data_IF_108115638030
#
_entry.id   IF_108115638030
#
_cell.length_a   1.000
_cell.length_b   1.000
_cell.length_c   1.000
_cell.angle_alpha   90.00
_cell.angle_beta   90.00
_cell.angle_gamma   90.00
#
_symmetry.space_group_name_H-M   'P 1'
#
loop_
_entity.id
_entity.type
_entity.pdbx_description
1 polymer ?
#
# COMPACT_ATOMS: atom_id res chain seq x y z
N UNK A 1 49.11 -28.39 10.41
CA UNK A 1 49.46 -29.05 11.34
C UNK A 1 48.77 -30.69 10.65
N UNK A 2 49.25 -31.91 11.57
CA UNK A 2 48.82 -33.18 10.62
C UNK A 2 47.63 -33.82 11.77
N UNK A 3 46.57 -34.36 11.15
CA UNK A 3 45.39 -34.56 12.09
C UNK A 3 46.38 -36.08 13.18
N UNK A 4 46.13 -36.40 14.23
CA UNK A 4 46.66 -37.12 15.52
C UNK A 4 46.50 -38.50 14.51
N UNK A 5 45.35 -39.03 13.79
CA UNK A 5 45.36 -40.54 13.29
C UNK A 5 46.39 -40.78 12.19
N UNK A 6 46.26 -39.55 11.33
CA UNK A 6 47.67 -39.69 10.39
C UNK A 6 48.91 -39.35 10.96
N UNK A 7 49.10 -38.84 12.29
CA UNK A 7 50.56 -38.77 12.63
C UNK A 7 50.51 -40.05 13.18
N UNK A 8 50.07 -40.85 13.53
CA UNK A 8 49.65 -42.41 14.29
C UNK A 8 50.69 -43.17 13.26
N UNK A 9 49.76 -42.75 12.13
CA UNK A 9 49.86 -43.97 10.85
C UNK A 9 51.48 -43.80 10.39
N UNK A 10 52.33 -42.77 10.14
CA UNK A 10 53.26 -42.77 10.10
C UNK A 10 54.36 -43.24 10.65
N UNK A 11 54.19 -43.12 11.83
CA UNK A 11 55.00 -43.06 13.23
C UNK A 11 55.17 -44.67 12.97
N UNK A 12 54.25 -45.42 12.82
CA UNK A 12 54.07 -46.72 12.98
C UNK A 12 54.60 -47.26 11.38
N UNK A 13 54.79 -46.84 10.59
CA UNK A 13 55.78 -47.08 9.09
C UNK A 13 57.42 -46.99 9.65
N UNK A 14 57.59 -45.82 10.20
CA UNK A 14 58.76 -45.72 10.43
C UNK A 14 59.17 -46.46 11.94
N UNK A 15 58.76 -47.07 12.28
CA UNK A 15 58.99 -48.02 13.40
C UNK A 15 59.14 -49.61 12.71
N UNK A 16 58.99 -49.33 12.00
CA UNK A 16 58.91 -50.98 10.62
C UNK A 16 60.04 -50.66 10.06
N UNK A 17 60.60 -49.58 9.93
CA UNK A 17 61.97 -49.22 9.03
C UNK A 17 61.38 -49.12 7.51
N UNK A 18 60.36 -48.79 7.19
CA UNK A 18 59.63 -48.17 6.31
C UNK A 18 60.16 -46.47 5.84
N UNK A 19 60.60 -46.50 4.62
CA UNK A 19 60.96 -44.78 4.47
C UNK A 19 59.91 -44.44 3.70
N UNK A 20 59.15 -43.17 4.34
CA UNK A 20 57.76 -42.69 3.95
C UNK A 20 58.16 -41.02 3.65
N UNK A 21 57.57 -41.14 2.14
CA UNK A 21 57.98 -39.60 1.90
C UNK A 21 56.51 -38.79 1.36
N UNK A 22 57.09 -37.22 2.15
CA UNK A 22 55.62 -36.48 2.72
C UNK A 22 55.76 -35.37 0.86
N UNK A 23 55.03 -34.92 0.40
CA UNK A 23 55.00 -33.99 -0.55
C UNK A 23 53.56 -32.78 0.24
N UNK A 24 54.31 -31.92 0.42
CA UNK A 24 53.67 -30.52 0.98
C UNK A 24 53.37 -29.63 -0.22
N UNK A 25 52.08 -29.52 -0.32
CA UNK A 25 51.63 -28.75 -1.46
C UNK A 25 50.51 -27.62 -0.54
N UNK A 26 50.02 -25.93 -1.53
CA UNK A 26 48.99 -25.04 -0.76
C UNK A 26 47.93 -25.67 -1.13
N UNK A 27 47.10 -25.73 0.42
CA UNK A 27 45.97 -26.74 0.16
C UNK A 27 44.96 -25.09 -0.25
N UNK A 28 43.55 -25.71 -0.65
CA UNK A 28 43.00 -24.57 -1.25
C UNK A 28 42.33 -24.21 -0.15
N UNK A 29 41.69 -22.95 0.17
CA UNK A 29 40.98 -22.35 1.09
C UNK A 29 39.23 -22.86 1.15
N UNK A 30 38.81 -24.18 1.50
CA UNK A 30 37.81 -24.44 1.39
C UNK A 30 36.54 -23.48 1.85
N UNK A 31 37.01 -22.65 3.19
CA UNK A 31 36.42 -21.78 4.31
C UNK A 31 36.08 -21.00 3.56
N UNK A 32 36.45 -20.16 2.19
CA UNK A 32 36.19 -19.09 1.57
C UNK A 32 34.58 -19.55 0.69
N UNK A 33 34.74 -20.40 0.40
CA UNK A 33 33.75 -21.23 -0.21
C UNK A 33 32.47 -21.44 0.40
N UNK A 34 32.33 -21.43 1.78
CA UNK A 34 31.48 -22.57 2.41
C UNK A 34 30.78 -20.87 3.10
N UNK A 35 31.63 -20.05 3.73
CA UNK A 35 31.14 -18.47 3.77
C UNK A 35 30.81 -17.70 2.69
N UNK A 36 31.07 -17.77 1.79
CA UNK A 36 30.06 -16.98 0.25
C UNK A 36 28.96 -17.82 0.11
N UNK A 37 28.65 -19.12 0.19
CA UNK A 37 27.47 -19.82 0.25
C UNK A 37 26.51 -19.04 1.69
N UNK A 38 27.06 -19.80 2.22
CA UNK A 38 25.97 -19.12 3.82
C UNK A 38 25.66 -17.56 3.39
N UNK A 39 26.68 -16.59 3.38
CA UNK A 39 26.39 -15.39 3.05
C UNK A 39 25.46 -14.91 1.38
N UNK A 40 25.73 -15.55 0.33
CA UNK A 40 24.68 -15.85 -0.19
C UNK A 40 23.22 -16.22 -0.54
N UNK A 41 23.05 -17.35 0.75
CA UNK A 41 22.09 -18.11 1.47
C UNK A 41 21.13 -17.10 2.30
N UNK A 42 22.31 -16.32 3.19
CA UNK A 42 21.08 -15.10 3.71
C UNK A 42 20.88 -14.13 3.16
N UNK A 43 21.39 -13.53 2.21
CA UNK A 43 21.37 -12.55 1.38
C UNK A 43 19.91 -12.72 1.24
N UNK A 44 19.51 -13.60 0.07
CA UNK A 44 18.73 -13.99 -0.89
C UNK A 44 17.54 -14.52 0.17
N UNK A 45 17.51 -15.13 1.39
CA UNK A 45 16.25 -14.95 2.00
C UNK A 45 15.67 -13.57 2.60
N UNK A 46 16.80 -12.87 3.01
CA UNK A 46 16.32 -11.54 3.60
C UNK A 46 16.02 -10.61 2.34
N UNK A 47 16.22 -11.46 1.07
CA UNK A 47 15.32 -10.50 -0.20
C UNK A 47 13.83 -10.92 -0.52
N UNK A 48 14.01 -12.64 -0.17
CA UNK A 48 12.55 -12.49 -0.45
C UNK A 48 11.87 -12.74 0.70
N UNK A 49 12.17 -12.74 1.90
CA UNK A 49 11.34 -11.86 3.41
C UNK A 49 10.74 -10.29 2.83
N UNK A 50 11.62 -9.75 2.25
CA UNK A 50 11.62 -8.08 2.19
C UNK A 50 10.30 -8.11 0.62
N UNK A 51 10.68 -8.58 -0.09
CA UNK A 51 9.50 -9.01 -1.04
C UNK A 51 8.08 -9.37 -0.67
N UNK A 52 8.09 -10.16 0.37
CA UNK A 52 6.90 -10.81 0.44
C UNK A 52 6.30 -9.96 1.30
N UNK A 53 7.04 -9.35 2.48
CA UNK A 53 6.32 -8.18 2.89
C UNK A 53 5.86 -7.09 2.17
N UNK A 54 6.87 -6.37 1.13
CA UNK A 54 6.62 -5.54 -0.07
C UNK A 54 4.70 -5.87 -0.14
N UNK A 55 4.65 -6.91 -1.31
CA UNK A 55 3.55 -7.82 -1.48
C UNK A 55 2.65 -7.92 -0.47
N UNK A 56 2.78 -8.20 0.27
CA UNK A 56 1.38 -8.35 1.41
C UNK A 56 1.11 -6.84 1.89
N UNK A 57 1.70 -6.54 1.82
CA UNK A 57 1.76 -4.75 1.86
C UNK A 57 0.97 -4.10 1.00
N UNK A 58 1.20 -4.20 -0.21
CA UNK A 58 0.55 -3.49 -0.85
C UNK A 58 -1.04 -4.18 -1.90
N UNK A 59 -0.93 -5.96 -1.72
CA UNK A 59 -2.50 -6.25 -1.58
C UNK A 59 -3.38 -5.65 -0.27
N UNK A 60 -2.99 -6.07 0.73
CA UNK A 60 -3.42 -5.07 2.13
C UNK A 60 -3.77 -3.88 1.26
N UNK A 61 -3.25 -2.97 1.26
CA UNK A 61 -3.27 -1.76 0.64
C UNK A 61 -4.49 -1.78 -0.48
N UNK A 62 -4.14 -2.01 -1.07
CA UNK A 62 -5.59 -2.19 -2.30
C UNK A 62 -6.67 -3.10 -2.27
N UNK A 63 -6.87 -3.86 -1.32
CA UNK A 63 -8.08 -4.10 -0.52
C UNK A 63 -8.79 -3.50 -0.34
N UNK A 64 -7.90 -2.74 1.25
CA UNK A 64 -7.90 -1.61 2.38
C UNK A 64 -9.07 -0.62 1.13
N UNK A 65 -8.05 -0.22 0.31
CA UNK A 65 -8.13 1.38 -0.26
C UNK A 65 -9.71 0.72 -1.34
N UNK A 66 -10.16 -0.26 -2.14
CA UNK A 66 -11.12 -0.83 -2.98
C UNK A 66 -12.20 -1.12 -1.75
N UNK A 67 -12.01 -1.92 -0.87
CA UNK A 67 -13.36 -1.73 0.59
C UNK A 67 -13.94 -0.79 0.78
N UNK A 68 -12.56 0.68 1.08
CA UNK A 68 -13.13 1.94 1.65
C UNK A 68 -13.64 2.83 0.09
N UNK A 69 -13.11 2.32 -1.01
CA UNK A 69 -13.88 3.50 -1.84
C UNK A 69 -15.36 2.72 -1.76
N UNK A 70 -15.44 2.00 -2.40
CA UNK A 70 -16.62 1.35 -2.01
C UNK A 70 -17.53 1.24 -1.11
N UNK A 71 -17.30 1.39 0.06
CA UNK A 71 -18.36 1.72 0.78
C UNK A 71 -18.65 3.41 0.64
N UNK A 72 -17.80 3.87 0.60
CA UNK A 72 -17.88 5.16 0.60
C UNK A 72 -18.20 5.64 -0.62
N UNK A 73 -18.39 5.05 -1.65
CA UNK A 73 -19.70 5.25 -3.32
C UNK A 73 -21.24 5.11 -2.46
N UNK A 74 -21.04 3.77 -1.63
CA UNK A 74 -22.19 3.36 -1.48
C UNK A 74 -23.19 4.63 -0.49
N UNK A 75 -22.32 4.73 0.45
CA UNK A 75 -23.17 6.30 1.52
C UNK A 75 -23.46 7.43 0.76
N UNK A 76 -22.69 7.83 0.32
CA UNK A 76 -22.81 8.88 -0.92
C UNK A 76 -24.06 8.71 -1.89
N UNK A 77 -24.01 7.32 -2.44
CA UNK A 77 -25.37 7.29 -3.24
C UNK A 77 -26.39 7.46 -2.20
N UNK A 78 -26.45 6.80 -1.01
CA UNK A 78 -27.63 6.56 -0.01
C UNK A 78 -27.92 8.20 0.02
N UNK A 79 -26.71 9.08 0.94
CA UNK A 79 -27.08 10.61 0.85
C UNK A 79 -27.23 11.02 -0.19
N UNK A 80 -27.05 11.02 -1.54
CA UNK A 80 -27.12 11.88 -2.79
C UNK A 80 -29.15 11.46 -2.84
N UNK A 81 -29.68 10.20 -2.65
CA UNK A 81 -30.74 9.93 -2.84
C UNK A 81 -31.67 10.19 -2.12
N UNK A 82 -31.52 10.24 -0.71
CA UNK A 82 -31.63 10.99 0.59
C UNK A 82 -31.84 12.27 0.38
N UNK A 83 -30.71 13.26 -0.26
CA UNK A 83 -31.04 14.82 -0.92
C UNK A 83 -31.59 14.71 -1.72
N UNK A 84 -31.88 14.12 -3.21
CA UNK A 84 -32.22 14.51 -3.94
C UNK A 84 -34.24 14.03 -3.46
N UNK A 85 -34.16 12.99 -2.98
CA UNK A 85 -35.95 12.77 -2.07
C UNK A 85 -36.36 14.11 -1.34
N UNK A 86 -35.17 14.52 -0.30
CA UNK A 86 -35.75 15.89 0.32
C UNK A 86 -35.89 17.04 -0.53
N UNK A 87 -35.02 17.56 -1.51
CA UNK A 87 -35.50 18.48 -2.38
C UNK A 87 -36.50 18.56 -3.32
N UNK A 88 -36.91 17.23 -4.20
CA UNK A 88 -38.42 16.89 -4.54
C UNK A 88 -39.41 17.31 -3.90
N UNK A 89 -39.48 17.70 -2.28
CA UNK A 89 -40.71 17.41 -1.19
C UNK A 89 -41.10 19.45 -1.32
N UNK A 90 -39.62 20.02 -1.43
CA UNK A 90 -39.69 21.63 -1.28
C UNK A 90 -40.57 22.31 -2.28
N UNK A 91 -41.26 23.25 -1.94
CA UNK A 91 -42.31 24.04 -2.22
C UNK A 91 -41.39 24.41 -3.39
N UNK A 92 -41.70 24.21 -4.83
CA UNK A 92 -41.39 24.69 -6.07
C UNK A 92 -42.38 26.34 -6.33
N UNK A 93 -41.76 27.15 -6.06
CA UNK A 93 -42.58 28.18 -6.51
C UNK A 93 -41.99 29.02 -7.70
N UNK A 94 -42.64 29.95 -8.64
CA UNK A 94 -42.42 30.10 -10.14
C UNK A 94 -42.32 32.08 -9.64
N UNK A 95 -41.41 32.45 -9.72
CA UNK A 95 -41.61 34.13 -9.69
C UNK A 95 -42.53 35.06 -10.94
N UNK A 96 -43.30 35.37 -10.50
CA UNK A 96 -44.27 36.09 -11.02
C UNK A 96 -43.77 37.87 -11.05
N UNK A 97 -44.42 38.09 -12.47
CA UNK A 97 -43.61 39.56 -12.40
C UNK A 97 -44.46 40.95 -11.11
N UNK A 98 -43.70 41.32 -10.68
CA UNK A 98 -44.50 42.26 -9.41
C UNK A 98 -44.31 41.63 -8.19
N UNK A 99 -43.49 40.28 -7.97
CA UNK A 99 -43.45 39.33 -6.55
C UNK A 99 -42.19 40.44 -6.11
N UNK A 100 -42.40 40.58 -4.73
CA UNK A 100 -40.94 41.13 -3.65
C UNK A 100 -39.52 41.01 -4.11
N UNK A 101 -39.32 39.84 -4.25
CA UNK A 101 -38.17 38.81 -4.87
C UNK A 101 -37.60 39.95 -6.06
N UNK A 102 -38.24 40.58 -6.88
CA UNK A 102 -37.79 41.36 -8.05
C UNK A 102 -37.39 42.61 -7.57
N UNK A 103 -37.30 43.30 -6.25
CA UNK A 103 -37.40 44.58 -6.00
C UNK A 103 -35.67 44.90 -5.88
N UNK A 104 -35.46 45.83 -6.19
CA UNK A 104 -33.91 45.74 -5.92
C UNK A 104 -33.03 45.29 -4.50
N UNK A 105 -33.83 45.73 -3.62
CA UNK A 105 -33.28 45.75 -2.19
C UNK A 105 -33.62 44.05 -1.52
N UNK A 106 -33.84 43.12 -2.52
CA UNK A 106 -33.81 42.04 -2.31
C UNK A 106 -33.22 41.18 -2.26
N UNK A 107 -32.67 40.22 -1.33
CA UNK A 107 -31.64 39.00 -1.81
C UNK A 107 -31.37 38.46 -2.97
N UNK A 108 -30.07 38.58 -3.43
CA UNK A 108 -29.82 37.55 -4.66
C UNK A 108 -29.23 36.44 -4.23
N UNK A 109 -29.73 35.53 -5.60
CA UNK A 109 -29.58 34.18 -5.17
C UNK A 109 -27.99 33.59 -4.62
N UNK A 110 -27.93 33.20 -3.20
CA UNK A 110 -26.20 33.01 -3.29
C UNK A 110 -25.66 31.97 -3.42
N UNK A 111 -26.35 30.77 -4.91
CA UNK A 111 -25.34 30.29 -6.22
C UNK A 111 -24.96 30.87 -6.84
N UNK A 112 -25.78 31.59 -7.63
CA UNK A 112 -25.18 32.40 -9.31
C UNK A 112 -24.68 33.67 -8.73
N UNK A 113 -25.37 33.95 -7.40
CA UNK A 113 -25.18 35.67 -6.90
C UNK A 113 -25.98 36.40 -8.25
N UNK A 114 -27.15 36.31 -8.49
CA UNK A 114 -27.55 37.02 -10.03
C UNK A 114 -28.76 37.26 -9.14
N UNK A 115 -29.75 38.34 -8.87
CA UNK A 115 -31.09 39.03 -8.70
C UNK A 115 -32.37 38.29 -9.61
N UNK A 116 -33.21 37.92 -8.52
CA UNK A 116 -33.94 37.07 -9.02
C UNK A 116 -35.07 37.96 -10.18
N UNK A 117 -35.69 37.20 -11.25
CA UNK A 117 -36.22 37.72 -12.80
C UNK A 117 -37.62 36.77 -12.71
N UNK A 118 -38.55 37.26 -13.27
CA UNK A 118 -39.80 36.93 -13.79
C UNK A 118 -39.62 35.69 -14.72
N UNK A 119 -40.16 34.71 -13.96
CA UNK A 119 -40.27 33.10 -14.39
C UNK A 119 -39.17 31.98 -13.71
N UNK A 120 -38.59 32.54 -13.01
CA UNK A 120 -37.55 31.76 -12.30
C UNK A 120 -37.90 30.49 -11.72
N UNK A 121 -37.44 29.82 -11.71
CA UNK A 121 -38.01 28.55 -10.57
C UNK A 121 -37.46 28.29 -9.49
N UNK A 122 -38.00 28.82 -8.26
CA UNK A 122 -37.31 28.46 -7.29
C UNK A 122 -37.37 27.80 -6.11
N UNK A 123 -36.95 27.21 -5.16
CA UNK A 123 -37.36 26.05 -4.35
C UNK A 123 -37.35 26.96 -3.04
N UNK A 124 -38.25 27.45 -2.01
CA UNK A 124 -38.52 27.46 -0.87
C UNK A 124 -38.13 26.50 0.49
N UNK A 125 -36.93 26.94 1.17
CA UNK A 125 -36.27 26.16 2.40
C UNK A 125 -37.26 26.37 2.94
N UNK A 126 -37.12 25.22 3.97
CA UNK A 126 -38.26 25.18 5.14
C UNK A 126 -37.37 25.71 6.49
N UNK A 127 -36.60 26.50 6.44
CA UNK A 127 -35.12 27.35 7.41
C UNK A 127 -35.95 28.85 7.16
N UNK A 128 -36.03 29.17 7.95
CA UNK A 128 -36.14 30.75 8.05
C UNK A 128 -35.16 31.35 9.07
#
# INVERSE_FOLDING_TARGET
MIPEPKGKEIVSLLERNITVTMYITIGTRNLQKYVSRTSVVFVSISFIVLMIISLAWLVFYYIQRFRYANARDRNQRRLGDAAKKAISKLQVRTIKKGDKETESDFDNCAVCIEGYKPSDVVRILPCR
#
